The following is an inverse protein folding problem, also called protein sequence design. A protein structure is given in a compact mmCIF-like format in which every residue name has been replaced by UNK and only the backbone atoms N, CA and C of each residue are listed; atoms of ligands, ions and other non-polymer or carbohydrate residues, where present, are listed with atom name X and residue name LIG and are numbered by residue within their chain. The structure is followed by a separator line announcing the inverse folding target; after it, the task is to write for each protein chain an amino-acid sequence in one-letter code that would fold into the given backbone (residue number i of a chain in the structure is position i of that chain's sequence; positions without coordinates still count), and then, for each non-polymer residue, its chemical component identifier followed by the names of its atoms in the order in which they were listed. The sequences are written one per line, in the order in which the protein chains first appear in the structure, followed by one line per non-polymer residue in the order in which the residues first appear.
data_IF_485417141108
#
_entry.id   IF_485417141108
#
_cell.length_a   1.000
_cell.length_b   1.000
_cell.length_c   1.000
_cell.angle_alpha   90.00
_cell.angle_beta   90.00
_cell.angle_gamma   90.00
#
_symmetry.space_group_name_H-M   'P 1'
#
loop_
_entity.id
_entity.type
_entity.pdbx_description
1 polymer ?
#
# COMPACT_ATOMS: atom_id res chain seq x y z
N UNK A 1 -39.37 36.23 31.67
CA UNK A 1 -38.87 34.79 30.87
C UNK A 1 -37.26 35.42 30.82
N UNK A 2 -36.30 34.44 31.26
CA UNK A 2 -34.81 34.81 31.18
C UNK A 2 -34.31 34.18 29.56
N UNK A 3 -33.37 35.34 28.79
CA UNK A 3 -33.31 34.66 27.29
C UNK A 3 -31.86 33.96 28.15
N UNK A 4 -31.89 32.77 27.41
CA UNK A 4 -30.57 31.49 27.89
C UNK A 4 -29.63 32.31 26.92
N UNK A 5 -28.98 32.70 27.13
CA UNK A 5 -27.83 32.73 26.26
C UNK A 5 -27.03 31.54 25.80
N UNK A 6 -27.11 31.33 24.54
CA UNK A 6 -26.52 30.71 23.24
C UNK A 6 -25.05 30.73 23.96
N UNK A 7 -24.48 29.87 23.55
CA UNK A 7 -22.89 29.60 24.44
C UNK A 7 -21.72 29.78 22.84
N UNK A 8 -21.57 30.86 22.83
CA UNK A 8 -20.18 31.63 22.40
C UNK A 8 -19.33 31.36 22.43
N UNK A 9 -18.97 29.92 20.95
CA UNK A 9 -17.80 29.39 20.75
C UNK A 9 -16.80 30.41 20.44
N UNK A 10 -15.89 31.19 20.71
CA UNK A 10 -14.55 31.94 19.65
C UNK A 10 -14.20 31.07 19.01
N UNK A 11 -14.51 31.55 17.40
CA UNK A 11 -14.17 31.60 16.26
C UNK A 11 -12.62 30.60 15.86
N UNK A 12 -11.84 31.58 17.15
CA UNK A 12 -10.40 31.30 17.11
C UNK A 12 -10.05 29.88 18.27
N UNK A 13 -10.74 29.57 18.85
CA UNK A 13 -10.22 28.25 19.19
C UNK A 13 -10.68 27.06 18.32
N UNK A 14 -11.59 27.12 16.96
CA UNK A 14 -11.77 26.23 16.22
C UNK A 14 -10.67 25.73 15.12
N UNK A 15 -10.21 27.14 15.10
CA UNK A 15 -9.04 27.36 14.04
C UNK A 15 -7.81 26.52 14.66
N UNK A 16 -7.41 26.65 15.73
CA UNK A 16 -5.64 25.93 16.60
C UNK A 16 -6.18 24.98 16.50
N UNK A 17 -7.38 23.89 17.08
CA UNK A 17 -7.46 23.01 17.19
C UNK A 17 -7.73 22.03 16.01
N UNK A 18 -8.06 22.80 15.02
CA UNK A 18 -7.79 22.39 13.55
C UNK A 18 -6.42 21.85 12.54
N UNK A 19 -5.96 23.02 13.20
CA UNK A 19 -4.31 23.07 13.04
C UNK A 19 -3.66 22.35 13.81
N UNK A 20 -3.93 21.68 14.72
CA UNK A 20 -2.92 20.49 15.77
C UNK A 20 -3.35 19.45 15.42
N UNK A 21 -4.71 19.18 14.93
CA UNK A 21 -5.21 18.22 14.15
C UNK A 21 -4.55 17.53 13.10
N UNK A 22 -4.13 18.86 12.27
CA UNK A 22 -3.96 18.52 11.07
C UNK A 22 -2.13 18.26 11.13
N UNK A 23 -1.63 19.12 12.30
CA UNK A 23 -0.38 18.93 12.39
C UNK A 23 0.39 16.84 12.86
N UNK A 24 -0.69 16.65 13.78
CA UNK A 24 -0.55 15.47 14.39
C UNK A 24 -0.66 14.28 13.03
N UNK A 25 -2.07 14.69 11.62
CA UNK A 25 -2.03 13.94 11.05
C UNK A 25 -1.12 13.81 10.21
N UNK A 26 -0.44 15.04 10.06
CA UNK A 26 0.97 15.06 8.49
C UNK A 26 2.23 14.23 9.32
N UNK A 27 2.61 14.82 10.90
CA UNK A 27 3.72 14.07 11.26
C UNK A 27 3.43 12.05 11.14
N UNK A 28 2.13 11.89 11.60
CA UNK A 28 2.09 10.38 11.87
C UNK A 28 1.87 9.62 9.82
N UNK A 29 1.63 10.80 9.02
CA UNK A 29 1.80 9.95 8.00
C UNK A 29 3.01 10.24 7.30
N UNK A 30 3.72 11.15 7.46
CA UNK A 30 5.36 11.18 7.40
C UNK A 30 6.20 10.16 7.79
N UNK A 31 6.07 9.81 9.19
CA UNK A 31 6.60 8.25 9.54
C UNK A 31 6.37 7.40 9.10
N UNK A 32 5.00 7.18 9.26
CA UNK A 32 4.48 5.77 8.29
C UNK A 32 4.80 5.67 7.48
N UNK A 33 5.14 6.70 6.11
CA UNK A 33 5.59 6.22 4.81
C UNK A 33 6.90 6.42 4.51
N UNK A 34 7.44 7.10 5.91
CA UNK A 34 9.54 6.53 5.83
C UNK A 34 9.69 5.23 6.00
N UNK A 35 8.93 4.62 7.08
CA UNK A 35 9.01 3.41 7.22
C UNK A 35 8.10 2.63 6.26
N UNK A 36 7.48 2.47 5.44
CA UNK A 36 7.09 1.55 3.93
C UNK A 36 8.05 1.80 3.28
N UNK A 37 8.93 2.75 2.89
CA UNK A 37 9.50 3.22 2.05
C UNK A 37 11.00 2.53 2.05
N UNK A 38 11.08 2.31 3.42
CA UNK A 38 12.55 1.79 4.41
C UNK A 38 12.14 0.40 3.85
N UNK A 39 11.16 0.16 4.58
CA UNK A 39 10.45 -1.38 4.18
C UNK A 39 10.53 -1.99 3.11
N UNK A 40 9.37 -1.25 1.85
CA UNK A 40 9.98 -1.67 0.72
C UNK A 40 10.90 -2.42 -0.37
N UNK A 41 11.82 -0.83 -0.24
CA UNK A 41 12.91 -0.90 -0.88
C UNK A 41 14.31 -1.92 0.02
N UNK A 42 14.68 -1.04 1.31
CA UNK A 42 15.63 -1.80 1.98
C UNK A 42 15.58 -2.82 2.73
N UNK A 43 14.21 -3.28 3.17
CA UNK A 43 14.47 -4.60 4.25
C UNK A 43 13.60 -5.94 3.34
N UNK A 44 13.75 -6.74 3.85
CA UNK A 44 12.58 -8.04 2.98
C UNK A 44 11.77 -8.41 4.40
N UNK A 45 11.82 -7.58 5.20
CA UNK A 45 10.13 -7.12 6.59
C UNK A 45 8.94 -6.18 5.99
N UNK A 46 8.33 -6.01 6.05
CA UNK A 46 7.23 -5.60 6.50
C UNK A 46 7.16 -4.16 8.02
N UNK A 47 6.62 -3.07 7.46
CA UNK A 47 6.68 -1.55 8.69
C UNK A 47 6.23 -2.72 9.89
N UNK A 48 5.74 -3.90 10.28
CA UNK A 48 5.72 -4.90 11.66
C UNK A 48 6.55 -6.05 11.53
N UNK A 49 7.55 -5.83 10.76
CA UNK A 49 8.45 -7.03 11.35
C UNK A 49 8.06 -8.37 10.37
N UNK A 50 7.32 -8.68 9.70
CA UNK A 50 6.78 -10.07 9.04
C UNK A 50 7.85 -9.92 7.88
N UNK A 51 7.99 -11.34 7.18
CA UNK A 51 8.56 -10.91 5.87
C UNK A 51 7.48 -10.82 4.50
N UNK A 52 8.31 -10.07 4.01
CA UNK A 52 7.54 -9.63 2.60
C UNK A 52 7.14 -10.67 1.38
N UNK A 53 7.69 -11.55 1.62
CA UNK A 53 7.84 -12.18 0.44
C UNK A 53 7.17 -13.84 1.29
N UNK A 54 6.23 -14.07 0.60
CA UNK A 54 5.34 -15.58 1.06
C UNK A 54 5.95 -17.03 0.52
N UNK A 55 6.39 -16.18 -1.40
CA UNK A 55 7.06 -17.27 -2.14
C UNK A 55 8.51 -17.36 -2.25
N UNK A 56 9.35 -18.15 -2.32
CA UNK A 56 10.57 -18.39 -2.27
C UNK A 56 10.70 -19.84 -2.90
N UNK A 57 11.36 -19.78 -4.32
CA UNK A 57 11.08 -20.32 -5.38
C UNK A 57 12.55 -20.41 -6.31
N UNK A 58 13.71 -21.57 -6.44
CA UNK A 58 14.98 -21.32 -6.91
C UNK A 58 14.89 -21.72 -8.40
N UNK A 59 15.07 -21.10 -9.51
CA UNK A 59 14.86 -21.36 -11.02
C UNK A 59 16.52 -21.11 -11.31
N UNK A 60 16.71 -22.42 -11.94
CA UNK A 60 18.25 -22.54 -12.73
C UNK A 60 19.62 -21.82 -11.54
N UNK A 61 19.16 -21.79 -10.21
CA UNK A 61 20.26 -21.42 -9.32
C UNK A 61 20.20 -20.07 -8.29
N UNK A 62 18.99 -19.67 -9.01
CA UNK A 62 18.94 -18.13 -8.88
C UNK A 62 17.14 -18.01 -8.09
N UNK A 63 17.28 -17.48 -7.14
CA UNK A 63 16.57 -17.55 -6.00
C UNK A 63 15.41 -16.46 -6.25
N UNK A 64 14.47 -16.48 -6.69
CA UNK A 64 13.22 -15.62 -7.11
C UNK A 64 12.10 -15.08 -5.99
N UNK A 65 11.84 -14.56 -5.47
CA UNK A 65 10.84 -14.07 -4.26
C UNK A 65 9.73 -12.81 -4.84
N UNK A 66 9.13 -13.23 -4.37
CA UNK A 66 7.35 -12.87 -4.76
C UNK A 66 6.86 -12.07 -3.50
N UNK A 67 6.49 -11.09 -3.36
CA UNK A 67 5.40 -10.58 -2.41
C UNK A 67 4.06 -10.94 -3.04
N UNK A 68 3.09 -11.14 -2.24
CA UNK A 68 1.18 -10.83 -2.37
C UNK A 68 0.58 -9.55 -1.68
N UNK A 69 1.47 -9.34 -0.87
CA UNK A 69 1.14 -7.90 -0.52
C UNK A 69 0.50 -7.08 -1.11
N UNK A 70 -0.50 -6.14 -1.20
CA UNK A 70 -0.87 -4.86 -2.14
C UNK A 70 -0.08 -3.87 -2.18
N UNK A 71 1.07 -3.54 -1.61
CA UNK A 71 2.38 -2.92 -1.62
C UNK A 71 3.84 -3.46 -2.00
N UNK A 72 3.37 -4.25 -1.68
CA UNK A 72 5.01 -4.99 -2.06
C UNK A 72 5.03 -5.70 -3.30
N UNK A 73 3.99 -6.04 -4.26
CA UNK A 73 3.66 -6.45 -5.49
C UNK A 73 4.59 -5.79 -6.34
N UNK A 74 4.89 -6.76 -7.12
CA UNK A 74 6.75 -6.26 -8.15
C UNK A 74 5.53 -5.88 -9.14
N UNK A 75 5.62 -4.59 -9.42
CA UNK A 75 5.20 -3.71 -10.78
C UNK A 75 5.54 -4.73 -12.16
N UNK A 76 5.02 -6.11 -11.90
CA UNK A 76 5.53 -6.98 -13.33
C UNK A 76 5.14 -6.45 -14.69
N UNK A 77 3.94 -5.77 -14.71
CA UNK A 77 3.62 -4.61 -15.86
C UNK A 77 2.97 -3.11 -15.54
N UNK A 78 4.54 -2.22 -15.65
CA UNK A 78 4.11 -1.22 -15.26
C UNK A 78 2.54 -0.14 -16.18
N UNK A 79 2.80 -0.84 -16.97
CA UNK A 79 2.09 -0.42 -18.21
C UNK A 79 0.38 -0.32 -18.39
N UNK A 80 0.50 -1.25 -17.11
CA UNK A 80 -1.11 -1.83 -16.79
C UNK A 80 -1.99 -1.01 -15.62
N UNK A 81 -1.23 0.33 -15.26
CA UNK A 81 -2.12 0.75 -13.81
C UNK A 81 -3.45 1.23 -14.51
N UNK A 82 -4.79 0.32 -14.47
CA UNK A 82 -6.13 0.55 -14.63
C UNK A 82 -6.54 0.71 -12.91
N UNK A 83 -6.72 2.28 -12.99
CA UNK A 83 -7.23 2.41 -11.78
C UNK A 83 -8.62 1.46 -11.04
N UNK A 84 -8.49 0.64 -10.91
CA UNK A 84 -10.44 0.02 -10.75
C UNK A 84 -10.99 0.68 -9.08
N UNK A 85 -11.50 2.01 -9.21
CA UNK A 85 -12.07 2.65 -8.47
C UNK A 85 -13.87 2.38 -9.26
N UNK A 86 -13.90 0.95 -8.84
CA UNK A 86 -15.21 1.12 -8.85
C UNK A 86 -15.84 -0.39 -8.94
N UNK A 87 -16.34 -1.10 -8.01
CA UNK A 87 -16.99 -2.55 -7.18
C UNK A 87 -16.99 -3.36 -8.49
N UNK A 88 -16.58 -4.59 -8.44
CA UNK A 88 -17.55 -5.90 -9.02
C UNK A 88 -16.56 -7.12 -8.88
N UNK A 89 -16.05 -8.01 -8.45
CA UNK A 89 -15.77 -9.21 -7.81
C UNK A 89 -16.31 -10.41 -9.59
N UNK A 90 -15.73 -11.07 -9.98
CA UNK A 90 -14.96 -12.43 -9.35
C UNK A 90 -13.98 -12.67 -10.48
N UNK A 91 -13.28 -13.69 -9.61
CA UNK A 91 -11.93 -14.57 -10.66
C UNK A 91 -11.52 -14.97 -11.64
N UNK A 92 -10.04 -15.10 -11.43
CA UNK A 92 -9.70 -16.36 -12.05
C UNK A 92 -9.23 -15.93 -13.89
N UNK A 93 -8.51 -16.13 -14.40
CA UNK A 93 -7.99 -16.42 -15.56
C UNK A 93 -6.03 -16.53 -16.04
N UNK A 94 -6.12 -17.89 -15.86
CA UNK A 94 -4.47 -18.24 -15.91
C UNK A 94 -4.86 -18.78 -17.64
N UNK A 95 -3.77 -17.55 -18.00
CA UNK A 95 -3.25 -17.79 -19.47
C UNK A 95 -1.71 -18.12 -19.05
N UNK A 96 -1.52 -19.16 -18.94
CA UNK A 96 0.13 -18.97 -19.40
C UNK A 96 0.12 -20.15 -20.65
N UNK A 97 0.75 -19.20 -21.34
CA UNK A 97 1.27 -19.64 -23.08
C UNK A 97 2.21 -19.58 -23.32
N UNK A 98 3.10 -20.92 -22.26
CA UNK A 98 4.70 -21.37 -22.64
C UNK A 98 4.30 -22.47 -23.64
N UNK A 99 4.85 -22.20 -25.01
CA UNK A 99 4.88 -23.38 -25.78
C UNK A 99 6.85 -23.47 -25.33
N UNK A 100 6.87 -25.10 -25.41
CA UNK A 100 8.27 -24.95 -25.76
C UNK A 100 8.55 -25.88 -27.12
N UNK A 101 8.60 -25.00 -28.12
CA UNK A 101 10.07 -25.51 -28.96
C UNK A 101 10.89 -26.26 -28.81
N UNK A 102 10.65 -27.71 -28.59
CA UNK A 102 11.67 -28.87 -28.84
C UNK A 102 11.26 -29.41 -30.64
N UNK A 103 12.04 -29.34 -31.12
CA UNK A 103 12.79 -30.16 -32.40
C UNK A 103 13.82 -30.21 -32.71
N UNK A 104 14.05 -31.94 -32.68
CA UNK A 104 15.67 -32.33 -32.52
C UNK A 104 14.82 -33.05 -33.99
N UNK A 105 15.56 -32.71 -34.92
CA UNK A 105 16.46 -34.21 -35.74
C UNK A 105 17.24 -33.76 -36.78
#
# INVERSE_FOLDING_TARGET
MPVIGLPHTSPGKNISLLEEAQNVKFKKYKSECTQYLMSKYFSDKTIFGGNIFDVKMTIDREPIKVSRFPGYLSYADPANFQDESSASTPACSANGTHQPSMNGN
#
